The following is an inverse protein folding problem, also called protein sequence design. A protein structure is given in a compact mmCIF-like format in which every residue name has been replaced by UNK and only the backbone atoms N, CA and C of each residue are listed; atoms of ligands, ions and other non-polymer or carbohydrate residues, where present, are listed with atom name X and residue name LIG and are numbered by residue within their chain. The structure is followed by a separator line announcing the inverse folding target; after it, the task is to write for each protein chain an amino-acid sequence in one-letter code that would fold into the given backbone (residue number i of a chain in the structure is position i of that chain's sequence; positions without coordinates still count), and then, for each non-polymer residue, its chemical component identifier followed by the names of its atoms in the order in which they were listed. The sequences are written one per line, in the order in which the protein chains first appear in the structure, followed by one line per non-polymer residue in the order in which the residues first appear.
data_IF_719439806551
#
_entry.id   IF_719439806551
#
_cell.length_a   1.000
_cell.length_b   1.000
_cell.length_c   1.000
_cell.angle_alpha   90.00
_cell.angle_beta   90.00
_cell.angle_gamma   90.00
#
_symmetry.space_group_name_H-M   'P 1'
#
loop_
_entity.id
_entity.type
_entity.pdbx_description
1 polymer ?
#
# COMPACT_ATOMS: atom_id res chain seq x y z
N UNK A 1 -0.24 4.66 -2.89
CA UNK A 1 -0.62 5.68 -2.70
C UNK A 1 -1.42 5.73 -1.28
N UNK A 2 -1.56 6.55 -0.32
CA UNK A 2 -1.56 6.86 0.77
C UNK A 2 -3.92 7.16 0.29
N UNK A 3 -4.49 6.89 1.20
CA UNK A 3 -6.27 7.11 0.84
C UNK A 3 -6.34 8.54 1.09
N UNK A 4 -5.43 9.47 1.77
CA UNK A 4 -5.85 10.78 2.14
C UNK A 4 -5.57 11.77 0.40
N UNK A 5 -4.21 10.77 -0.18
CA UNK A 5 -3.48 11.52 -1.31
C UNK A 5 -4.73 11.42 -2.37
N UNK A 6 -5.53 9.85 -2.32
CA UNK A 6 -6.31 9.40 -3.33
C UNK A 6 -7.48 10.28 -3.72
N UNK A 7 -8.12 10.52 -2.43
CA UNK A 7 -9.24 11.07 -1.88
C UNK A 7 -9.53 12.88 -1.85
N UNK A 8 -8.35 12.97 -1.43
CA UNK A 8 -8.68 14.57 -1.56
C UNK A 8 -7.33 15.16 -1.72
N UNK A 9 -6.64 14.61 -2.79
CA UNK A 9 -5.48 15.17 -3.36
C UNK A 9 -4.66 15.82 -2.16
N UNK A 10 -4.49 15.32 -1.01
CA UNK A 10 -3.44 15.90 0.23
C UNK A 10 -2.12 14.80 0.06
N UNK A 11 -1.23 15.92 -0.30
CA UNK A 11 0.24 15.35 -0.14
C UNK A 11 1.23 15.99 0.79
N UNK A 12 1.59 14.96 1.29
CA UNK A 12 2.74 15.74 2.78
C UNK A 12 3.50 14.58 3.12
N UNK A 13 4.53 14.98 4.24
CA UNK A 13 5.55 14.01 4.89
C UNK A 13 4.22 12.31 4.94
N UNK A 14 3.26 12.65 5.43
CA UNK A 14 2.97 11.49 6.51
C UNK A 14 1.88 10.39 5.21
N UNK A 15 1.68 10.86 3.71
CA UNK A 15 1.63 9.96 2.91
C UNK A 15 2.42 9.66 2.13
N UNK A 16 3.71 10.43 2.20
CA UNK A 16 5.14 9.52 1.57
C UNK A 16 5.46 8.58 2.91
N UNK A 17 5.32 8.51 3.93
CA UNK A 17 5.28 7.94 4.75
C UNK A 17 4.29 6.20 4.86
N UNK A 18 3.29 6.30 3.78
CA UNK A 18 2.49 5.32 3.72
C UNK A 18 2.94 4.64 2.23
N UNK A 19 3.35 5.80 1.24
CA UNK A 19 3.86 4.64 0.44
C UNK A 19 5.52 4.20 0.53
N UNK A 20 5.93 4.55 1.01
CA UNK A 20 7.42 4.02 2.00
C UNK A 20 6.82 2.52 2.56
N UNK A 21 5.85 2.52 3.02
CA UNK A 21 5.55 1.52 3.96
C UNK A 21 4.89 0.75 2.41
N UNK A 22 4.25 0.57 1.97
CA UNK A 22 4.18 -0.18 0.54
C UNK A 22 5.42 -0.74 -0.53
N UNK A 23 6.34 0.53 -0.54
CA UNK A 23 7.83 0.49 -0.79
C UNK A 23 8.70 -0.92 -0.35
N UNK A 24 8.29 -0.64 1.04
CA UNK A 24 9.04 -2.04 1.89
C UNK A 24 8.22 -3.22 1.74
N UNK A 25 7.11 -3.32 1.48
CA UNK A 25 6.45 -4.50 1.12
C UNK A 25 7.07 -5.18 0.06
N UNK A 26 6.89 -4.25 -1.11
CA UNK A 26 8.08 -4.55 -2.50
C UNK A 26 8.96 -5.42 -2.08
N UNK A 27 9.65 -3.99 -1.82
CA UNK A 27 11.17 -4.96 -1.37
C UNK A 27 11.33 -6.22 -0.57
N UNK A 28 10.72 -6.50 0.37
CA UNK A 28 10.07 -8.04 1.28
C UNK A 28 9.52 -8.94 0.05
N UNK A 29 8.93 -8.65 -0.80
CA UNK A 29 8.34 -9.36 -1.61
C UNK A 29 8.89 -9.77 -3.05
N UNK A 30 10.24 -9.50 -3.30
CA UNK A 30 11.22 -9.23 -4.38
C UNK A 30 10.30 -8.16 -5.23
N UNK A 31 9.87 -7.22 -5.62
CA UNK A 31 9.20 -6.01 -6.61
C UNK A 31 7.94 -7.11 -7.11
N UNK A 32 7.09 -7.97 -6.77
CA UNK A 32 5.75 -8.43 -6.60
C UNK A 32 5.12 -6.97 -6.41
N UNK A 33 3.86 -7.18 -7.41
CA UNK A 33 2.76 -6.09 -6.86
C UNK A 33 2.08 -5.76 -6.03
N UNK A 34 1.71 -4.87 -5.22
CA UNK A 34 0.50 -4.55 -4.53
C UNK A 34 -0.15 -4.38 -4.97
N UNK A 35 -1.12 -5.02 -4.23
CA UNK A 35 -2.79 -5.43 -4.22
C UNK A 35 -3.79 -6.03 -5.79
N UNK A 36 -2.97 -6.93 -6.10
CA UNK A 36 -3.11 -7.44 -7.69
C UNK A 36 -4.41 -7.81 -8.15
N UNK A 37 -5.21 -8.18 -7.24
CA UNK A 37 -6.59 -8.64 -6.98
C UNK A 37 -7.55 -7.49 -6.65
N UNK A 38 -6.57 -6.69 -6.78
CA UNK A 38 -7.76 -5.21 -6.48
C UNK A 38 -7.38 -3.92 -7.60
N UNK A 39 -8.68 -3.70 -8.50
CA UNK A 39 -8.33 -2.76 -9.64
C UNK A 39 -8.45 -1.61 -8.62
N UNK A 40 -7.48 -0.82 -9.93
CA UNK A 40 -6.94 1.10 -8.66
C UNK A 40 -8.61 1.77 -8.39
N UNK A 41 -9.07 1.38 -9.20
CA UNK A 41 -10.84 2.25 -9.04
C UNK A 41 -11.61 1.91 -7.61
N UNK A 42 -11.09 0.74 -7.36
CA UNK A 42 -11.84 0.41 -5.99
C UNK A 42 -10.61 0.21 -4.72
N UNK A 43 -9.70 0.30 -4.97
CA UNK A 43 -8.37 0.34 -4.18
C UNK A 43 -8.53 1.34 -2.45
N UNK A 44 -9.41 2.27 -3.15
CA UNK A 44 -9.61 3.42 -1.77
C UNK A 44 -10.63 2.78 -0.94
N UNK A 45 -11.93 2.12 -1.23
CA UNK A 45 -12.75 1.82 -0.80
C UNK A 45 -12.33 0.52 0.39
N UNK A 46 -11.34 -0.35 -0.33
CA UNK A 46 -10.75 -1.41 0.27
C UNK A 46 -9.83 -1.02 1.44
N UNK A 47 -9.38 -0.01 1.54
CA UNK A 47 -8.23 0.62 1.92
C UNK A 47 -8.85 1.37 3.11
N UNK A 48 -10.55 2.32 3.00
CA UNK A 48 -11.46 2.60 3.91
C UNK A 48 -11.43 1.56 4.85
N UNK A 49 -12.15 0.45 4.36
CA UNK A 49 -12.55 -1.09 4.84
C UNK A 49 -11.21 -1.50 6.06
N UNK A 50 -9.95 -0.68 5.96
CA UNK A 50 -9.12 -1.44 6.79
C UNK A 50 -8.33 -2.30 6.20
N UNK A 51 -8.53 -2.89 4.93
CA UNK A 51 -7.34 -3.81 3.81
C UNK A 51 -6.68 -3.23 3.77
N UNK A 52 -5.37 -4.14 4.27
CA UNK A 52 -3.72 -3.63 4.41
C UNK A 52 -3.34 -5.24 3.39
N UNK A 53 -1.96 -5.06 2.58
CA UNK A 53 -1.54 -5.82 2.19
C UNK A 53 -1.00 -6.78 3.43
N UNK A 54 -0.88 -8.45 3.24
CA UNK A 54 -0.34 -9.05 3.84
C UNK A 54 0.99 -9.43 4.12
N UNK A 55 1.26 -9.60 5.71
CA UNK A 55 2.93 -9.21 5.88
C UNK A 55 3.61 -10.57 4.97
N UNK A 56 4.48 -10.00 4.57
CA UNK A 56 5.57 -10.22 3.72
C UNK A 56 6.53 -11.92 4.78
N UNK A 57 6.67 -12.90 4.19
CA UNK A 57 7.37 -14.01 4.88
C UNK A 57 8.48 -13.70 4.98
N UNK A 58 8.87 -13.46 5.95
CA UNK A 58 10.39 -13.08 6.18
C UNK A 58 10.57 -14.75 6.63
N UNK A 59 11.12 -15.40 5.36
CA UNK A 59 11.97 -16.39 5.33
C UNK A 59 13.07 -15.86 6.61
N UNK A 60 13.12 -16.83 7.29
CA UNK A 60 13.79 -16.68 8.70
C UNK A 60 15.53 -16.87 8.31
N UNK A 61 16.00 -15.75 8.19
CA UNK A 61 17.96 -15.91 8.10
C UNK A 61 18.42 -16.89 8.62
#
# INVERSE_FOLDING_TARGET
MAPEAIEKQRFNTFTDVWSFGVFMWEVFKLGKEPYPEIRNADILQFLKLGYRLEQPHCTKA
#
